data_IF_867149872265
#
_entry.id   IF_867149872265
#
_cell.length_a   1.000
_cell.length_b   1.000
_cell.length_c   1.000
_cell.angle_alpha   90.00
_cell.angle_beta   90.00
_cell.angle_gamma   90.00
#
_symmetry.space_group_name_H-M   'P 1'
#
loop_
_entity.id
_entity.type
_entity.pdbx_description
1 polymer ?
#
# COMPACT_ATOMS: atom_id res chain seq x y z
N UNK A 1 -11.09 4.53 3.66
CA UNK A 1 -11.08 5.60 3.09
C UNK A 1 -11.99 5.89 1.57
N UNK A 2 -12.48 7.28 2.17
CA UNK A 2 -13.12 8.00 1.08
C UNK A 2 -12.54 8.51 0.01
N UNK A 3 -12.58 8.02 -1.30
CA UNK A 3 -11.97 8.28 -2.80
C UNK A 3 -12.06 9.64 -3.01
N UNK A 4 -10.74 9.94 -3.37
CA UNK A 4 -10.51 11.33 -3.84
C UNK A 4 -11.40 11.51 -5.19
N UNK A 5 -12.15 12.74 -5.99
CA UNK A 5 -12.40 12.76 -7.03
C UNK A 5 -11.42 13.09 -8.05
N UNK A 6 -11.60 11.95 -9.04
CA UNK A 6 -11.07 11.59 -10.51
C UNK A 6 -11.00 13.07 -11.10
N UNK A 7 -9.37 13.34 -11.68
CA UNK A 7 -9.87 15.06 -12.65
C UNK A 7 -10.39 14.62 -14.00
N UNK A 8 -10.78 15.16 -14.66
CA UNK A 8 -12.06 15.25 -15.67
C UNK A 8 -11.15 13.92 -16.99
N UNK A 9 -9.69 14.26 -17.17
CA UNK A 9 -8.80 14.13 -18.25
C UNK A 9 -7.83 13.01 -17.58
N UNK A 10 -7.92 12.21 -16.54
CA UNK A 10 -7.57 11.10 -15.87
C UNK A 10 -8.44 9.76 -15.53
N UNK A 11 -7.80 8.76 -15.64
CA UNK A 11 -7.87 7.58 -15.41
C UNK A 11 -7.88 6.73 -13.81
N UNK A 12 -8.60 6.72 -12.95
CA UNK A 12 -8.71 6.21 -11.69
C UNK A 12 -7.50 5.18 -11.36
N UNK A 13 -6.10 4.97 -10.65
CA UNK A 13 -5.59 3.33 -10.54
C UNK A 13 -6.30 2.78 -9.89
N UNK A 14 -6.12 1.53 -10.23
CA UNK A 14 -6.47 0.25 -9.58
C UNK A 14 -6.24 -0.09 -7.46
N UNK A 15 -7.63 -0.16 -7.29
CA UNK A 15 -7.08 -0.75 -5.97
C UNK A 15 -7.32 -2.02 -6.11
N UNK A 16 -6.04 -2.73 -5.03
CA UNK A 16 -6.48 -4.33 -5.30
C UNK A 16 -5.63 -4.78 -3.91
N UNK A 17 -6.92 -4.85 -3.34
CA UNK A 17 -6.60 -5.83 -1.90
C UNK A 17 -6.65 -7.55 -2.30
N UNK A 18 -5.76 -7.72 -1.42
CA UNK A 18 -5.36 -9.04 -1.86
C UNK A 18 -5.36 -9.79 -0.13
N UNK A 19 -6.19 -10.82 -0.46
CA UNK A 19 -6.69 -11.95 1.11
C UNK A 19 -5.60 -12.97 1.20
N UNK A 20 -5.08 -13.02 2.63
CA UNK A 20 -4.42 -14.27 2.92
C UNK A 20 -2.77 -13.85 2.90
N UNK A 21 -2.04 -15.39 3.10
CA UNK A 21 -0.67 -15.14 2.75
C UNK A 21 -0.35 -15.13 1.15
N UNK A 22 0.17 -14.08 0.14
CA UNK A 22 0.95 -14.10 -0.91
C UNK A 22 1.88 -15.48 -0.88
N UNK A 23 1.14 -16.16 -1.11
CA UNK A 23 1.73 -17.45 -1.39
C UNK A 23 2.58 -18.04 -3.06
N UNK A 24 1.58 -17.32 -3.92
CA UNK A 24 1.53 -17.25 -5.47
C UNK A 24 2.74 -15.60 -5.84
N UNK A 25 3.79 -15.65 -6.35
CA UNK A 25 4.05 -14.53 -7.03
C UNK A 25 3.53 -13.86 -8.34
N UNK A 26 2.81 -14.55 -9.02
CA UNK A 26 1.76 -14.18 -9.88
C UNK A 26 0.71 -12.94 -9.43
N UNK A 27 0.47 -12.68 -8.13
CA UNK A 27 -0.80 -11.55 -8.16
C UNK A 27 0.21 -10.01 -8.42
N UNK A 28 1.33 -10.47 -7.50
CA UNK A 28 2.56 -9.48 -7.03
C UNK A 28 2.97 -8.89 -8.88
N UNK A 29 3.76 -10.08 -9.58
CA UNK A 29 4.00 -10.31 -10.45
C UNK A 29 2.94 -9.13 -11.79
N UNK A 30 1.61 -9.29 -11.23
CA UNK A 30 0.56 -8.58 -12.00
C UNK A 30 0.17 -7.13 -11.37
N UNK A 31 0.68 -7.35 -10.55
CA UNK A 31 0.97 -5.81 -9.95
C UNK A 31 2.12 -4.81 -10.90
N UNK A 32 2.99 -5.12 -10.79
CA UNK A 32 4.56 -5.17 -11.43
C UNK A 32 3.94 -4.40 -12.66
N UNK A 33 3.15 -5.73 -13.41
CA UNK A 33 2.68 -5.17 -15.08
C UNK A 33 2.07 -3.59 -14.78
N UNK A 34 1.14 -3.84 -14.11
CA UNK A 34 0.14 -2.36 -14.06
C UNK A 34 0.37 -1.26 -14.30
N UNK A 35 1.67 -1.53 -12.62
CA UNK A 35 2.85 -0.34 -12.80
C UNK A 35 3.41 0.25 -13.57
N UNK A 36 3.55 -0.72 -15.01
CA UNK A 36 4.54 -0.17 -15.99
C UNK A 36 5.42 -1.29 -16.65
N UNK A 37 5.45 -2.65 -15.79
CA UNK A 37 6.53 -3.50 -15.91
C UNK A 37 7.79 -3.38 -15.36
N UNK A 38 8.39 -3.57 -16.77
CA UNK A 38 10.01 -2.89 -15.80
C UNK A 38 10.78 -1.49 -16.13
N UNK A 39 9.53 -0.84 -16.22
CA UNK A 39 9.47 0.80 -15.53
C UNK A 39 8.81 0.88 -14.22
N UNK A 40 9.16 0.39 -14.02
CA UNK A 40 7.64 0.54 -12.36
C UNK A 40 8.46 0.43 -11.23
N UNK A 41 7.74 1.75 -10.97
CA UNK A 41 8.22 2.21 -9.40
C UNK A 41 7.44 1.93 -8.56
N UNK A 42 8.02 0.95 -7.58
CA UNK A 42 7.27 0.65 -6.35
C UNK A 42 7.56 1.18 -4.82
N UNK A 43 6.36 1.91 -4.23
CA UNK A 43 6.52 2.33 -2.85
C UNK A 43 6.22 1.26 -2.02
N UNK A 44 6.78 1.01 -1.28
CA UNK A 44 6.58 -0.35 -0.12
C UNK A 44 5.98 0.47 1.35
N UNK A 45 4.86 0.34 1.81
CA UNK A 45 4.28 1.29 3.52
C UNK A 45 4.41 -0.71 4.44
N UNK A 46 5.56 -0.47 5.22
CA UNK A 46 5.61 -1.50 6.01
C UNK A 46 4.89 -1.80 7.51
N UNK A 47 4.28 -0.05 7.39
CA UNK A 47 3.80 0.00 8.30
C UNK A 47 3.01 -0.61 9.18
N UNK A 48 2.38 -1.39 8.92
CA UNK A 48 1.28 -2.96 9.70
C UNK A 48 2.09 -3.79 10.17
N UNK A 49 3.11 -3.62 9.75
CA UNK A 49 4.55 -5.29 10.04
C UNK A 49 4.89 -4.95 11.60
N UNK A 50 5.72 -6.23 12.29
CA UNK A 50 6.18 -5.84 13.14
C UNK A 50 7.58 -6.28 13.11
N UNK A 51 8.20 -6.62 11.69
CA UNK A 51 9.43 -7.49 11.68
C UNK A 51 9.73 -5.92 10.14
N UNK A 52 10.87 -5.74 11.16
CA UNK A 52 12.24 -4.24 10.89
C UNK A 52 12.46 -5.18 9.66
N UNK A 53 12.85 -6.54 9.01
CA UNK A 53 12.88 -6.43 7.76
C UNK A 53 12.05 -6.55 6.67
N UNK A 54 10.75 -6.45 7.06
CA UNK A 54 9.39 -6.82 6.21
C UNK A 54 9.91 -5.70 5.11
N UNK A 55 9.97 -4.43 4.87
CA UNK A 55 10.14 -3.36 4.09
C UNK A 55 11.31 -3.83 2.93
N UNK A 56 12.35 -4.60 3.83
CA UNK A 56 13.67 -4.61 2.32
C UNK A 56 13.27 -6.00 1.80
N UNK A 57 12.63 -6.83 2.46
CA UNK A 57 11.89 -8.17 1.98
C UNK A 57 11.14 -7.52 0.84
N UNK A 58 10.34 -6.94 0.81
CA UNK A 58 9.43 -6.44 -0.46
C UNK A 58 10.42 -5.84 -1.44
N UNK A 59 11.08 -4.87 -1.00
CA UNK A 59 11.95 -4.05 -2.13
C UNK A 59 12.56 -5.38 -2.84
N UNK A 60 13.34 -6.38 -2.00
CA UNK A 60 13.89 -7.35 -2.98
C UNK A 60 13.36 -8.39 -3.58
N UNK A 61 11.97 -8.82 -3.68
CA UNK A 61 10.53 -9.16 -4.16
C UNK A 61 9.97 -8.42 -5.61
N UNK A 62 9.95 -6.97 -5.52
CA UNK A 62 9.20 -6.66 -6.45
C UNK A 62 10.71 -6.09 -7.28
N UNK A 63 11.60 -5.71 -6.98
CA UNK A 63 12.70 -5.99 -7.68
C UNK A 63 13.03 -7.27 -8.84
N UNK A 64 13.22 -8.13 -7.99
CA UNK A 64 12.69 -9.93 -8.73
C UNK A 64 11.90 -9.80 -9.44
N UNK A 65 11.05 -9.38 -9.52
CA UNK A 65 9.39 -9.30 -10.33
C UNK A 65 9.45 -8.80 -11.21
N UNK A 66 10.69 -7.81 -11.15
CA UNK A 66 10.86 -7.04 -12.80
C UNK A 66 10.81 -5.63 -12.44
N UNK A 67 10.62 -4.97 -11.41
CA UNK A 67 10.11 -3.48 -11.08
C UNK A 67 11.39 -3.22 -11.51
N UNK A 68 11.55 -1.69 -12.20
CA UNK A 68 12.64 -0.42 -12.13
C UNK A 68 13.33 -0.40 -10.44
N UNK A 69 12.32 -0.08 -9.91
CA UNK A 69 12.83 0.42 -8.41
C UNK A 69 11.64 -0.49 -7.56
N UNK A 70 11.99 -0.34 -6.25
CA UNK A 70 11.28 -0.55 -5.02
C UNK A 70 12.21 -0.28 -4.09
N UNK A 71 11.05 0.81 -3.35
CA UNK A 71 11.71 1.75 -2.32
C UNK A 71 10.62 1.40 -0.86
N UNK A 72 11.07 0.61 0.28
CA UNK A 72 10.57 0.94 1.53
C UNK A 72 10.47 2.30 2.57
N UNK A 73 8.98 2.75 2.58
CA UNK A 73 8.82 4.09 3.59
C UNK A 73 8.37 3.58 4.41
N UNK A 74 9.21 3.61 5.42
CA UNK A 74 9.32 2.58 6.94
C UNK A 74 8.79 4.34 8.32
N UNK A 75 7.50 4.89 7.56
CA UNK A 75 7.00 5.28 8.45
C UNK A 75 6.08 4.36 9.88
N UNK A 76 6.76 4.73 11.05
CA UNK A 76 6.64 3.93 12.37
C UNK A 76 5.88 4.59 13.38
N UNK A 77 5.82 5.78 13.29
CA UNK A 77 4.96 6.83 13.50
C UNK A 77 4.51 7.88 13.07
N UNK A 78 3.25 8.30 13.59
CA UNK A 78 2.19 9.01 12.95
C UNK A 78 2.66 10.74 12.44
N UNK A 79 4.13 10.88 13.35
CA UNK A 79 4.75 12.01 12.71
C UNK A 79 5.60 12.31 11.53
N UNK A 80 6.25 10.54 11.21
CA UNK A 80 6.81 10.29 10.06
C UNK A 80 6.20 10.68 8.81
N UNK A 81 4.62 10.23 9.26
CA UNK A 81 3.93 10.51 7.98
C UNK A 81 3.77 12.25 7.18
N UNK A 82 4.17 12.82 7.79
CA UNK A 82 4.50 14.31 7.68
C UNK A 82 5.82 14.56 6.74
N UNK A 83 6.67 13.63 6.97
CA UNK A 83 8.33 13.32 5.92
C UNK A 83 8.10 13.88 4.69
N UNK A 84 8.91 15.08 4.67
CA UNK A 84 8.64 15.34 2.82
C UNK A 84 9.27 14.34 2.06
N UNK A 85 10.52 13.48 2.67
CA UNK A 85 11.44 12.66 1.56
C UNK A 85 9.86 11.51 1.44
N UNK A 86 9.37 11.03 2.53
CA UNK A 86 8.74 10.13 2.61
C UNK A 86 7.57 10.56 0.98
N UNK A 87 7.12 11.59 1.43
CA UNK A 87 5.68 11.94 0.46
C UNK A 87 6.40 11.92 -0.75
N UNK A 88 7.85 12.48 -0.86
CA UNK A 88 8.06 12.58 -2.37
C UNK A 88 8.08 10.97 -3.16
N UNK A 89 8.76 9.99 -2.16
CA UNK A 89 9.19 8.78 -2.52
C UNK A 89 7.55 8.39 -3.36
N UNK A 90 6.32 8.71 -1.97
CA UNK A 90 5.50 8.02 -2.72
C UNK A 90 4.40 8.81 -3.75
N UNK A 91 4.73 10.02 -3.86
CA UNK A 91 4.54 11.02 -5.09
C UNK A 91 4.98 10.57 -6.50
N UNK A 92 5.95 9.99 -6.49
CA UNK A 92 7.06 9.32 -7.35
C UNK A 92 6.42 7.94 -7.66
N UNK A 93 5.90 7.16 -7.34
CA UNK A 93 5.51 6.15 -7.50
C UNK A 93 4.48 5.65 -8.39
N UNK A 94 4.99 4.63 -9.20
CA UNK A 94 3.70 4.48 -10.04
C UNK A 94 2.77 3.34 -9.71
N UNK A 95 2.93 2.96 -8.31
CA UNK A 95 2.42 2.00 -7.29
C UNK A 95 2.68 1.61 -5.90
N UNK A 96 1.94 1.68 -5.27
CA UNK A 96 1.99 1.80 -3.64
C UNK A 96 1.41 0.19 -3.09
N UNK A 97 2.36 -0.14 -2.37
CA UNK A 97 2.04 -1.71 -1.76
C UNK A 97 1.84 -1.62 -0.16
N UNK A 98 0.92 -1.92 0.73
CA UNK A 98 0.73 -2.03 1.63
C UNK A 98 0.88 -3.22 2.34
N UNK A 99 1.90 -3.52 3.56
CA UNK A 99 1.82 -4.70 3.98
C UNK A 99 0.61 -5.43 4.84
N UNK A 100 1.08 -6.82 5.06
CA UNK A 100 0.51 -7.07 6.07
C UNK A 100 1.16 -7.04 7.62
N UNK A 101 0.19 -7.39 8.58
CA UNK A 101 0.11 -7.31 9.92
C UNK A 101 -0.41 -6.84 11.01
N UNK A 102 -0.79 -5.51 11.90
CA UNK A 102 -1.68 -5.00 12.56
C UNK A 102 -2.48 -4.13 11.47
N UNK A 103 -3.53 -4.00 11.30
CA UNK A 103 -4.86 -2.78 10.64
C UNK A 103 -4.80 -1.80 11.50
N UNK A 104 -4.99 -1.82 12.87
CA UNK A 104 -5.35 -0.93 13.78
C UNK A 104 -3.74 -0.25 13.94
N UNK A 105 -2.18 -0.78 14.19
CA UNK A 105 -1.63 0.31 13.75
C UNK A 105 -1.42 1.07 12.29
N UNK A 106 -1.99 0.52 11.35
CA UNK A 106 -2.00 1.11 9.88
C UNK A 106 -2.80 1.94 10.09
N UNK A 107 -4.22 2.63 10.63
CA UNK A 107 -5.11 3.61 10.34
C UNK A 107 -4.86 4.26 11.70
N UNK A 108 -3.86 3.98 12.93
CA UNK A 108 -3.80 5.03 13.40
C UNK A 108 -2.53 6.08 13.16
N UNK A 109 -1.54 4.95 12.46
CA UNK A 109 -0.53 6.31 11.88
C UNK A 109 -0.57 6.45 10.55
N UNK A 110 -1.30 6.34 9.69
CA UNK A 110 -1.71 6.58 8.44
C UNK A 110 -2.65 7.23 8.21
N UNK A 111 -4.17 7.19 9.20
CA UNK A 111 -5.46 7.73 8.91
C UNK A 111 -5.63 9.16 9.28
N UNK A 112 -5.85 9.84 7.96
CA UNK A 112 -6.33 11.36 7.96
C UNK A 112 -4.78 11.99 7.93
N UNK A 113 -3.38 11.59 7.97
CA UNK A 113 -2.60 12.10 7.75
C UNK A 113 -2.24 12.40 6.06
N UNK A 114 -1.07 13.75 5.91
CA UNK A 114 -0.65 13.86 4.55
C UNK A 114 -0.33 12.62 3.65
N UNK A 115 0.49 11.38 4.14
CA UNK A 115 0.15 10.48 3.61
C UNK A 115 -0.90 9.52 2.95
N UNK A 116 -1.98 9.58 3.94
CA UNK A 116 -3.32 9.08 3.64
C UNK A 116 -3.91 10.23 2.30
N UNK A 117 -3.48 11.39 2.31
CA UNK A 117 -4.35 12.31 1.62
C UNK A 117 -3.84 12.30 0.08
N UNK A 118 -2.11 12.23 0.34
CA UNK A 118 -1.76 11.70 -0.72
C UNK A 118 -2.13 10.54 -1.83
N UNK A 119 -1.89 9.26 -0.94
CA UNK A 119 -2.79 8.64 -1.14
C UNK A 119 -3.72 7.95 -2.32
N UNK A 120 -4.61 8.59 -1.62
CA UNK A 120 -5.73 8.83 -2.28
C UNK A 120 -5.87 10.00 -3.92
N UNK A 121 -5.04 11.05 -3.65
CA UNK A 121 -5.07 11.77 -4.63
C UNK A 121 -4.43 11.06 -5.57
N UNK A 122 -3.43 10.28 -5.51
CA UNK A 122 -2.77 9.61 -7.01
C UNK A 122 -3.34 8.95 -7.13
N UNK A 123 -4.40 7.97 -6.20
CA UNK A 123 -4.78 7.00 -6.87
C UNK A 123 -5.83 7.79 -7.53
N UNK A 124 -6.38 9.05 -7.25
CA UNK A 124 -7.26 9.27 -8.46
C UNK A 124 -6.65 9.92 -9.74
N UNK A 125 -5.63 9.73 -9.83
CA UNK A 125 -4.58 10.32 -10.65
C UNK A 125 -4.14 9.35 -11.62
N UNK A 126 -4.30 8.02 -11.55
CA UNK A 126 -3.71 6.97 -11.93
C UNK A 126 -3.07 6.49 -10.75
N UNK A 127 -2.47 6.58 -9.99
CA UNK A 127 -1.57 5.34 -9.42
C UNK A 127 -2.16 4.08 -8.72
N UNK A 128 -1.78 3.26 -8.86
CA UNK A 128 -2.14 1.82 -8.34
C UNK A 128 -1.75 1.62 -7.11
N UNK A 129 -3.05 1.33 -6.19
CA UNK A 129 -2.72 0.76 -4.91
C UNK A 129 -2.78 -0.60 -4.28
N UNK A 130 -2.07 -1.59 -3.89
CA UNK A 130 -2.52 -2.77 -3.63
C UNK A 130 -1.90 -2.78 -1.58
N UNK A 131 -2.84 -3.98 -1.01
CA UNK A 131 -2.54 -4.32 0.12
C UNK A 131 -2.53 -5.84 0.16
N UNK A 132 -1.90 -6.42 1.01
CA UNK A 132 -2.42 -7.82 2.09
C UNK A 132 -2.38 -7.20 3.00
N UNK A 133 -3.54 -8.74 3.50
CA UNK A 133 -4.35 -8.34 4.97
C UNK A 133 -4.92 -7.41 5.59
N UNK A 134 -3.67 -6.92 6.78
CA UNK A 134 -3.89 -5.67 7.03
C UNK A 134 -3.84 -4.57 5.92
N UNK A 135 -3.33 -4.58 5.15
CA UNK A 135 -2.84 -3.51 3.81
C UNK A 135 -4.24 -3.63 3.27
N UNK A 136 -4.65 -4.85 2.77
CA UNK A 136 -6.05 -4.96 1.96
C UNK A 136 -7.41 -4.56 2.60
N UNK A 137 -7.25 -4.54 4.01
CA UNK A 137 -8.15 -4.01 5.21
C UNK A 137 -8.45 -2.33 5.03
N UNK A 138 -7.44 -2.18 5.10
CA UNK A 138 -7.31 -0.24 5.09
C UNK A 138 -7.47 0.02 4.49
N UNK A 139 -7.21 -0.54 2.91
CA UNK A 139 -8.00 -0.10 1.68
C UNK A 139 -9.23 -0.08 1.70
N UNK A 140 -10.04 -0.46 2.41
CA UNK A 140 -11.65 -0.46 2.45
C UNK A 140 -11.75 0.93 2.60
N UNK A 141 -13.41 1.30 2.91
CA UNK A 141 -13.85 2.30 2.97
C UNK A 141 -14.54 2.40 4.86
N UNK A 142 -14.55 1.70 5.18
CA UNK A 142 -14.54 0.84 6.37
C UNK A 142 -13.92 -0.64 6.79
N UNK A 143 -13.24 -0.07 7.83
CA UNK A 143 -12.20 -1.94 8.14
C UNK A 143 -12.40 -2.29 9.32
N UNK A 144 -13.05 -3.72 9.34
CA UNK A 144 -12.52 -4.46 10.61
C UNK A 144 -11.60 -4.54 11.49
N UNK A 145 -11.71 -3.67 12.55
CA UNK A 145 -10.33 -3.39 13.30
C UNK A 145 -10.04 -4.77 13.88
N UNK A 146 -10.60 -5.66 14.55
CA UNK A 146 -10.60 -7.01 15.09
C UNK A 146 -12.27 -7.24 15.37
N UNK A 147 -12.53 -8.68 15.76
CA UNK A 147 -13.65 -9.50 15.97
C UNK A 147 -12.65 -10.57 16.69
N UNK A 148 -13.64 -11.42 17.52
CA UNK A 148 -13.78 -12.52 18.37
C UNK A 148 -13.72 -13.84 17.51
N UNK A 149 -12.27 -14.58 17.92
CA UNK A 149 -11.38 -15.47 17.83
C UNK A 149 -12.89 -16.67 17.28
N UNK A 150 -12.82 -17.25 16.08
CA UNK A 150 -13.87 -17.81 15.63
C UNK A 150 -14.35 -18.04 14.11
N UNK A 151 -14.71 -19.46 13.67
CA UNK A 151 -15.12 -19.61 12.07
C UNK A 151 -15.71 -19.03 11.50
N UNK A 152 -16.98 -18.34 12.31
CA UNK A 152 -18.08 -17.14 11.92
C UNK A 152 -18.11 -16.02 12.67
N UNK A 153 -17.93 -14.92 12.08
CA UNK A 153 -18.53 -13.76 12.26
C UNK A 153 -19.04 -13.56 13.18
N UNK A 154 -19.63 -13.08 14.11
CA UNK A 154 -20.66 -12.53 14.66
C UNK A 154 -21.15 -11.12 14.43
#
# INVERSE_FOLDING_TARGET
>A
MSPARVPADLTRGYIIPIGGRIGDSDILTHFVHLCGGCQARIAILPTASSESSTGRDYEKLFLKLGARDAKAVAIERRSDADDDDFLEVLERADGVFLTGGNQLKLSTTLGGTPVAKLLRRRNASGQHVAGTSAGAAFLSEHMIAFGEEGPTPK
#
